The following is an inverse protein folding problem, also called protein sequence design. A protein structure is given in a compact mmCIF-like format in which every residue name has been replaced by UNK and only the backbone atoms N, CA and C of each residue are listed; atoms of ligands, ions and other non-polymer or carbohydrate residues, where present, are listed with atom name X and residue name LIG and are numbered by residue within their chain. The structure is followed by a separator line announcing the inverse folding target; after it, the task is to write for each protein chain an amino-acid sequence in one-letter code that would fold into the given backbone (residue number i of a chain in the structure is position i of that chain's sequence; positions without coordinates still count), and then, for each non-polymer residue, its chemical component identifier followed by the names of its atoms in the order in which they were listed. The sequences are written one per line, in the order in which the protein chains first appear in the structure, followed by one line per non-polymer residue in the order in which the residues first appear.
data_IF_078974412909
#
_entry.id   IF_078974412909
#
_cell.length_a   1.000
_cell.length_b   1.000
_cell.length_c   1.000
_cell.angle_alpha   90.00
_cell.angle_beta   90.00
_cell.angle_gamma   90.00
#
_symmetry.space_group_name_H-M   'P 1'
#
loop_
_entity.id
_entity.type
_entity.pdbx_description
1 polymer ?
#
# COMPACT_ATOMS: atom_id res chain seq x y z
N UNK A 1 18.93 -45.95 38.50
CA UNK A 1 18.24 -44.66 37.81
C UNK A 1 16.86 -44.69 37.86
N UNK A 2 17.07 -42.85 38.64
CA UNK A 2 15.40 -42.87 39.23
C UNK A 2 14.60 -41.88 37.96
N UNK A 3 13.49 -42.44 37.81
CA UNK A 3 12.52 -41.68 36.75
C UNK A 3 11.69 -40.61 37.96
N UNK A 4 12.69 -39.17 36.91
CA UNK A 4 11.63 -38.10 37.23
C UNK A 4 10.21 -37.91 36.98
N UNK A 5 9.56 -37.59 37.90
CA UNK A 5 8.00 -37.45 37.61
C UNK A 5 7.86 -36.20 37.36
N UNK A 6 6.42 -35.97 36.42
CA UNK A 6 6.69 -34.43 35.79
C UNK A 6 6.04 -33.65 37.06
N UNK A 7 6.42 -32.36 37.01
CA UNK A 7 5.87 -31.41 38.17
C UNK A 7 4.12 -30.54 37.96
N UNK A 8 3.73 -31.05 38.36
CA UNK A 8 1.63 -30.82 38.09
C UNK A 8 1.97 -29.06 38.21
N UNK A 9 2.83 -28.27 38.14
CA UNK A 9 2.55 -26.85 38.14
C UNK A 9 3.55 -26.03 36.81
N UNK A 10 3.11 -27.25 36.01
CA UNK A 10 3.61 -26.54 34.45
C UNK A 10 2.42 -25.81 33.64
N UNK A 11 1.77 -25.26 34.67
CA UNK A 11 0.81 -24.55 34.12
C UNK A 11 1.12 -22.54 34.13
N UNK A 12 2.71 -22.75 33.84
CA UNK A 12 2.99 -21.59 33.55
C UNK A 12 3.00 -20.73 31.93
N UNK A 13 2.92 -21.45 31.16
CA UNK A 13 2.45 -21.32 29.70
C UNK A 13 1.27 -21.05 29.19
N UNK A 14 0.09 -20.91 29.92
CA UNK A 14 -1.32 -20.59 29.43
C UNK A 14 -1.06 -18.94 28.54
N UNK A 15 -0.36 -18.49 28.00
CA UNK A 15 -0.88 -17.03 28.11
C UNK A 15 -2.11 -16.71 27.86
N UNK A 16 -2.62 -15.83 28.12
CA UNK A 16 -4.08 -15.91 28.13
C UNK A 16 -4.61 -14.96 26.92
N UNK A 17 -5.06 -15.48 26.05
CA UNK A 17 -5.40 -15.26 24.86
C UNK A 17 -5.89 -13.40 24.96
N UNK A 18 -6.71 -13.21 25.90
CA UNK A 18 -6.97 -11.59 26.39
C UNK A 18 -5.91 -11.34 26.16
N UNK A 19 -4.46 -11.11 26.34
CA UNK A 19 -3.60 -10.35 26.09
C UNK A 19 -2.97 -10.05 24.68
N UNK A 20 -3.61 -10.66 23.81
CA UNK A 20 -3.81 -10.24 22.34
C UNK A 20 -5.00 -9.89 21.64
N UNK A 21 -5.90 -9.58 22.59
CA UNK A 21 -6.93 -8.22 21.70
C UNK A 21 -6.51 -7.17 21.82
N UNK A 22 -5.81 -6.94 21.07
CA UNK A 22 -5.54 -5.90 20.51
C UNK A 22 -6.03 -4.75 19.93
N UNK A 23 -6.35 -3.91 21.07
CA UNK A 23 -7.33 -2.64 19.93
C UNK A 23 -6.10 -2.44 18.72
N UNK A 24 -6.84 -2.09 17.26
CA UNK A 24 -5.99 -1.85 16.66
C UNK A 24 -4.94 -0.30 16.79
N UNK A 25 -3.64 -0.32 16.63
CA UNK A 25 -2.64 0.39 16.55
C UNK A 25 -3.43 1.43 15.94
N UNK A 26 -3.43 2.87 16.20
CA UNK A 26 -4.61 3.77 15.63
C UNK A 26 -3.95 3.83 14.36
N UNK A 27 -2.49 4.11 14.00
CA UNK A 27 -1.39 4.62 13.13
C UNK A 27 -2.05 3.16 12.10
N UNK A 28 -1.49 1.70 12.36
CA UNK A 28 -2.42 1.15 11.60
C UNK A 28 -3.75 0.91 10.81
N UNK A 29 -4.79 0.82 11.66
CA UNK A 29 -5.55 1.44 11.62
C UNK A 29 -5.97 2.55 10.03
N UNK A 30 -5.17 3.26 10.49
CA UNK A 30 -5.97 4.68 9.40
C UNK A 30 -4.60 4.23 7.67
N UNK A 31 -3.42 3.50 8.08
CA UNK A 31 -2.96 2.91 7.14
C UNK A 31 -3.70 1.52 5.90
N UNK A 32 -5.07 0.70 6.43
CA UNK A 32 -5.79 0.11 5.82
C UNK A 32 -7.04 0.31 5.67
N UNK A 33 -7.54 1.52 6.07
CA UNK A 33 -8.44 2.34 5.84
C UNK A 33 -8.29 3.39 4.44
N UNK A 34 -6.83 3.76 4.80
CA UNK A 34 -6.41 4.64 3.72
C UNK A 34 -6.07 3.72 2.25
N UNK A 35 -5.84 2.25 2.28
CA UNK A 35 -5.37 1.12 1.05
C UNK A 35 -7.14 0.98 0.89
N UNK A 36 -7.94 0.83 1.71
CA UNK A 36 -9.26 0.64 1.10
C UNK A 36 -10.21 1.98 0.32
N UNK A 37 -9.42 3.27 0.77
CA UNK A 37 -9.91 4.49 -0.04
C UNK A 37 -9.67 4.37 -1.33
N UNK A 38 -8.19 3.65 -1.60
CA UNK A 38 -7.50 3.86 -2.65
C UNK A 38 -7.90 2.47 -3.77
N UNK A 39 -8.35 1.24 -3.14
CA UNK A 39 -9.27 0.61 -3.76
C UNK A 39 -10.54 0.86 -4.59
N UNK A 40 -11.13 1.36 -3.52
CA UNK A 40 -12.32 2.45 -4.04
C UNK A 40 -12.27 3.14 -5.45
N UNK A 41 -11.39 4.27 -5.32
CA UNK A 41 -11.05 5.08 -6.35
C UNK A 41 -10.17 4.35 -7.65
N UNK A 42 -9.68 3.14 -7.30
CA UNK A 42 -8.96 3.17 -8.70
C UNK A 42 -10.32 1.40 -9.12
N UNK A 43 -11.99 2.35 -9.03
CA UNK A 43 -12.63 1.11 -9.60
C UNK A 43 -12.85 -0.27 -8.83
N UNK A 44 -11.65 -0.98 -8.00
CA UNK A 44 -11.99 -2.12 -7.09
C UNK A 44 -12.42 -2.06 -5.97
N UNK A 45 -13.78 -3.36 -5.84
CA UNK A 45 -14.25 -3.44 -5.14
C UNK A 45 -13.66 -4.53 -3.95
N UNK A 46 -13.63 -3.99 -3.17
CA UNK A 46 -12.74 -5.17 -2.22
C UNK A 46 -13.89 -6.23 -1.80
N UNK A 47 -13.15 -7.15 -1.34
CA UNK A 47 -13.77 -8.71 -0.93
C UNK A 47 -14.87 -8.65 0.00
N UNK A 48 -15.97 -8.40 0.19
CA UNK A 48 -17.02 -8.55 1.25
C UNK A 48 -17.78 -9.50 1.64
N UNK A 49 -16.75 -10.38 2.46
CA UNK A 49 -17.37 -11.58 2.77
C UNK A 49 -17.96 -10.88 4.75
N UNK A 50 -19.33 -11.58 4.71
CA UNK A 50 -19.91 -10.89 5.93
C UNK A 50 -18.90 -11.01 7.25
N UNK A 51 -18.88 -10.07 8.49
CA UNK A 51 -18.01 -10.11 9.32
C UNK A 51 -16.70 -10.18 9.33
N UNK A 52 -15.84 -9.76 7.19
CA UNK A 52 -14.81 -9.73 7.57
C UNK A 52 -14.05 -8.17 8.62
N UNK A 53 -12.75 -8.55 8.15
CA UNK A 53 -12.29 -6.86 8.84
C UNK A 53 -11.71 -6.06 7.99
N UNK A 54 -11.91 -4.90 7.74
CA UNK A 54 -11.40 -4.05 6.66
C UNK A 54 -9.66 -4.36 5.71
N UNK A 55 -8.75 -5.07 7.36
CA UNK A 55 -7.83 -5.69 6.78
C UNK A 55 -7.62 -7.09 6.12
N UNK A 56 -8.73 -7.78 6.34
CA UNK A 56 -8.82 -9.12 5.77
C UNK A 56 -9.80 -8.85 4.30
N UNK A 57 -10.55 -7.76 4.10
CA UNK A 57 -10.68 -6.94 2.61
C UNK A 57 -9.65 -6.76 1.93
N UNK A 58 -8.58 -5.68 2.21
CA UNK A 58 -7.75 -5.43 1.42
C UNK A 58 -6.65 -6.49 1.14
N UNK A 59 -6.33 -7.79 2.18
CA UNK A 59 -5.42 -8.57 1.81
C UNK A 59 -5.87 -9.69 1.14
N UNK A 60 -7.43 -10.01 0.91
CA UNK A 60 -8.17 -11.12 0.31
C UNK A 60 -8.26 -10.31 -1.60
N UNK A 61 -8.07 -8.90 -1.39
CA UNK A 61 -8.40 -8.29 -2.84
C UNK A 61 -6.71 -8.18 -3.66
N UNK A 62 -5.43 -7.85 -2.53
CA UNK A 62 -4.24 -8.42 -3.48
C UNK A 62 -3.68 -9.59 -3.88
N UNK A 63 -4.57 -10.60 -2.31
CA UNK A 63 -4.36 -12.22 -3.01
C UNK A 63 -4.94 -12.24 -3.73
N UNK A 64 -6.55 -11.65 -4.23
CA UNK A 64 -7.48 -11.84 -5.44
C UNK A 64 -6.82 -11.73 -7.06
N UNK A 65 -5.94 -10.48 -6.53
CA UNK A 65 -5.06 -9.54 -7.66
C UNK A 65 -5.97 -8.42 -8.21
N UNK A 66 -5.35 -7.31 -8.35
CA UNK A 66 -5.98 -6.23 -8.50
C UNK A 66 -6.16 -6.37 -9.77
N UNK A 67 -7.30 -5.71 -10.81
CA UNK A 67 -7.55 -5.61 -12.11
C UNK A 67 -6.99 -4.64 -13.17
N UNK A 68 -6.62 -4.92 -14.00
CA UNK A 68 -6.12 -4.09 -15.26
C UNK A 68 -6.78 -2.34 -15.16
N UNK A 69 -7.70 -2.27 -15.19
CA UNK A 69 -8.39 -1.49 -14.98
C UNK A 69 -7.53 -0.25 -13.82
N UNK A 70 -7.77 -1.19 -13.02
CA UNK A 70 -6.82 -0.13 -11.62
C UNK A 70 -5.60 0.63 -12.60
N UNK A 71 -4.44 -0.31 -13.14
CA UNK A 71 -3.65 0.12 -13.47
C UNK A 71 -3.57 1.16 -14.12
N UNK A 72 -4.29 1.31 -15.36
CA UNK A 72 -5.28 1.76 -16.73
C UNK A 72 -5.51 3.48 -15.59
N UNK A 73 -6.12 3.04 -14.80
CA UNK A 73 -6.96 4.76 -14.10
C UNK A 73 -5.54 5.37 -13.60
N UNK A 74 -4.98 4.42 -12.64
CA UNK A 74 -3.96 5.33 -11.79
C UNK A 74 -2.82 5.54 -13.03
N UNK A 75 -1.87 4.77 -13.81
CA UNK A 75 -1.31 5.53 -14.96
C UNK A 75 -2.44 6.89 -15.77
N UNK A 76 -3.39 6.84 -16.11
CA UNK A 76 -3.96 8.01 -16.60
C UNK A 76 -4.10 9.07 -15.65
N UNK A 77 -4.74 9.02 -14.20
CA UNK A 77 -4.25 10.03 -13.36
C UNK A 77 -2.97 11.04 -12.99
N UNK A 78 -1.99 10.25 -13.22
CA UNK A 78 -0.68 10.50 -13.29
C UNK A 78 -0.29 10.86 -14.42
N UNK A 79 -0.86 10.85 -16.13
CA UNK A 79 -0.28 10.75 -17.27
C UNK A 79 0.70 10.66 -17.74
N UNK A 80 1.03 9.20 -17.15
CA UNK A 80 2.02 8.74 -17.61
C UNK A 80 1.63 7.88 -18.68
N UNK A 81 2.82 7.10 -19.66
CA UNK A 81 2.89 5.57 -20.02
C UNK A 81 2.64 4.32 -19.72
N UNK A 82 2.31 3.22 -20.35
CA UNK A 82 1.94 2.34 -20.03
C UNK A 82 3.49 1.64 -19.60
N UNK A 83 4.38 2.56 -20.64
CA UNK A 83 5.80 1.64 -20.44
C UNK A 83 6.53 2.08 -19.31
N UNK A 84 6.43 3.47 -18.94
CA UNK A 84 6.86 4.03 -17.65
C UNK A 84 5.98 3.63 -16.69
N UNK A 85 4.82 3.66 -16.43
CA UNK A 85 4.56 3.17 -15.07
C UNK A 85 4.97 1.23 -14.92
N UNK A 86 5.06 0.49 -15.82
CA UNK A 86 5.47 -0.84 -15.79
C UNK A 86 6.59 -0.78 -15.22
N UNK A 87 7.59 -0.12 -16.14
CA UNK A 87 8.99 0.08 -15.17
C UNK A 87 9.02 -0.03 -13.68
N UNK A 88 8.40 1.48 -13.60
CA UNK A 88 8.35 1.73 -12.15
C UNK A 88 7.79 0.54 -10.98
N UNK A 89 6.90 -0.09 -11.31
CA UNK A 89 5.86 -1.68 -10.63
C UNK A 89 6.98 -2.87 -11.05
N UNK A 90 7.78 -2.53 -11.68
CA UNK A 90 9.34 -3.46 -11.93
C UNK A 90 8.53 -5.02 -12.96
N UNK A 91 7.58 -4.73 -13.80
CA UNK A 91 6.40 -5.41 -14.41
C UNK A 91 7.55 -5.38 -16.10
N UNK A 92 7.51 -6.20 -16.43
CA UNK A 92 8.68 -6.82 -17.57
C UNK A 92 7.20 -6.76 -18.80
N UNK A 93 7.68 -5.37 -20.05
CA UNK A 93 6.81 -5.20 -20.86
C UNK A 93 6.10 -6.53 -21.40
N UNK A 94 6.65 -7.58 -22.00
CA UNK A 94 6.51 -8.89 -21.84
C UNK A 94 5.32 -10.03 -21.47
N UNK A 95 5.69 -9.58 -20.06
CA UNK A 95 4.31 -10.09 -19.12
C UNK A 95 2.86 -9.03 -19.03
N UNK A 96 3.53 -7.78 -19.35
CA UNK A 96 2.40 -6.77 -19.26
C UNK A 96 1.36 -6.58 -20.71
N UNK A 97 2.03 -7.07 -21.47
CA UNK A 97 1.32 -7.54 -22.75
C UNK A 97 0.30 -8.51 -23.16
N UNK A 98 0.68 -9.51 -22.04
CA UNK A 98 0.09 -10.96 -21.92
C UNK A 98 -1.10 -10.68 -21.21
N UNK A 99 -0.86 -9.58 -20.09
CA UNK A 99 -1.92 -9.81 -19.00
C UNK A 99 -3.35 -8.93 -19.56
N UNK A 100 -4.36 -9.98 -19.53
CA UNK A 100 -6.05 -9.19 -20.02
C UNK A 100 -6.88 -8.68 -18.49
N UNK A 101 -6.66 -9.49 -17.92
CA UNK A 101 -7.26 -9.29 -16.68
C UNK A 101 -6.91 -8.69 -15.38
N UNK A 102 -5.82 -9.47 -14.32
CA UNK A 102 -5.65 -9.36 -13.06
C UNK A 102 -4.07 -9.13 -13.11
N UNK A 103 -3.33 -8.45 -12.34
CA UNK A 103 -1.80 -8.33 -11.55
C UNK A 103 -1.75 -9.59 -10.82
N UNK A 104 -0.84 -10.01 -10.84
CA UNK A 104 -0.38 -10.64 -9.21
C UNK A 104 0.00 -10.09 -8.31
N UNK A 105 -0.42 -10.79 -7.22
CA UNK A 105 -0.69 -10.91 -5.49
C UNK A 105 0.85 -9.36 -5.57
N UNK A 106 1.88 -9.44 -5.43
CA UNK A 106 3.02 -9.08 -5.65
C UNK A 106 2.78 -7.62 -6.67
N UNK A 107 2.57 -7.72 -7.87
CA UNK A 107 2.49 -6.57 -8.82
C UNK A 107 0.87 -5.59 -8.04
N UNK A 108 0.36 -6.32 -7.83
CA UNK A 108 -0.84 -5.95 -6.67
C UNK A 108 -0.76 -4.94 -6.00
N UNK A 109 0.04 -5.08 -5.14
CA UNK A 109 0.71 -4.47 -3.51
C UNK A 109 1.45 -3.68 -4.37
N UNK A 110 2.50 -3.75 -5.22
CA UNK A 110 3.42 -2.15 -5.90
C UNK A 110 2.21 -1.32 -6.50
N UNK A 111 1.03 -1.57 -7.05
CA UNK A 111 0.09 -0.57 -7.39
C UNK A 111 -0.36 -0.07 -6.81
N UNK A 112 -0.83 -0.83 -5.58
CA UNK A 112 -1.66 0.06 -4.30
C UNK A 112 -0.53 0.87 -3.79
N UNK A 113 0.68 0.44 -3.30
CA UNK A 113 1.52 1.21 -2.89
C UNK A 113 1.67 2.22 -3.82
N UNK A 114 1.81 2.52 -4.75
CA UNK A 114 1.90 3.81 -5.53
C UNK A 114 0.32 4.60 -5.51
N UNK A 115 -0.64 3.76 -5.52
CA UNK A 115 -2.16 4.61 -5.18
C UNK A 115 -1.97 5.11 -3.97
N UNK A 116 -1.56 4.41 -2.59
CA UNK A 116 -1.51 5.03 -1.47
C UNK A 116 -0.56 6.63 -1.15
N UNK A 117 0.53 6.46 -2.37
CA UNK A 117 1.19 7.42 -2.35
C UNK A 117 0.41 9.12 -3.30
N UNK A 118 -0.29 8.48 -4.09
CA UNK A 118 -0.79 9.50 -4.90
C UNK A 118 -2.38 9.93 -4.35
N UNK A 119 -2.57 9.26 -3.49
CA UNK A 119 -3.73 9.46 -2.81
C UNK A 119 -3.56 10.30 -1.63
N UNK A 120 -2.48 10.44 -0.64
CA UNK A 120 -1.75 10.97 0.49
C UNK A 120 -1.21 12.23 -0.46
N UNK A 121 -0.93 12.30 -1.90
CA UNK A 121 -0.70 13.49 -2.43
C UNK A 121 -1.42 14.71 -2.37
N UNK A 122 -2.76 13.91 -3.11
CA UNK A 122 -4.19 14.41 -3.36
C UNK A 122 -4.61 14.89 -1.93
N UNK A 123 -4.74 14.30 -0.66
CA UNK A 123 -5.08 14.78 0.54
C UNK A 123 -4.36 15.45 0.96
N UNK A 124 -2.96 15.68 0.32
CA UNK A 124 -2.18 17.22 1.17
C UNK A 124 -2.14 18.22 0.40
N UNK A 125 -2.57 18.38 -0.40
CA UNK A 125 -1.93 19.24 -2.35
C UNK A 125 -3.79 19.40 -2.16
N UNK A 126 -4.82 19.05 -2.15
CA UNK A 126 -5.90 18.90 -2.40
C UNK A 126 -6.67 19.81 -3.77
N UNK A 127 -5.59 19.57 -4.82
CA UNK A 127 -6.07 19.51 -6.29
C UNK A 127 -5.12 18.32 -6.70
N UNK A 128 -5.58 18.09 -7.58
CA UNK A 128 -5.49 16.59 -8.66
C UNK A 128 -4.20 17.06 -9.54
N UNK A 129 -4.31 17.95 -9.96
CA UNK A 129 -3.06 18.56 -11.64
C UNK A 129 -1.80 19.13 -10.15
N UNK A 130 -1.98 19.62 -9.25
CA UNK A 130 -0.71 19.48 -8.26
C UNK A 130 -0.57 18.67 -7.70
N UNK A 131 -1.11 17.63 -7.33
CA UNK A 131 -0.79 16.11 -6.96
C UNK A 131 0.08 15.32 -8.27
N UNK A 132 -0.59 15.69 -9.22
CA UNK A 132 0.12 14.99 -10.45
C UNK A 132 1.49 15.43 -10.78
N UNK A 133 1.62 16.87 -10.63
CA UNK A 133 2.76 17.87 -11.20
C UNK A 133 3.92 17.47 -10.12
N UNK A 134 3.19 17.38 -8.90
CA UNK A 134 4.07 16.92 -7.42
C UNK A 134 4.63 15.45 -7.76
N UNK A 135 3.83 14.70 -8.11
CA UNK A 135 4.49 12.97 -8.22
C UNK A 135 5.34 12.72 -9.38
N UNK A 136 5.11 13.36 -10.32
CA UNK A 136 6.16 13.44 -11.24
C UNK A 136 7.18 14.33 -11.72
N UNK A 137 7.59 15.33 -10.95
CA UNK A 137 8.60 15.72 -10.86
C UNK A 137 9.54 15.90 -10.28
N UNK A 138 10.51 15.43 -10.21
CA UNK A 138 12.01 15.46 -9.58
C UNK A 138 11.87 16.69 -8.13
N UNK A 139 12.43 15.89 -6.99
CA UNK A 139 12.64 16.82 -5.76
C UNK A 139 13.98 16.64 -5.15
N UNK A 140 14.42 17.60 -5.04
CA UNK A 140 16.02 17.81 -4.29
C UNK A 140 16.35 17.10 -3.12
N UNK A 141 14.97 16.91 -2.12
CA UNK A 141 14.86 15.86 -1.01
C UNK A 141 14.72 14.50 -0.97
N UNK A 142 14.41 13.92 -2.45
CA UNK A 142 14.65 12.72 -2.86
C UNK A 142 16.00 12.33 -3.74
N UNK A 143 17.05 13.28 -3.48
CA UNK A 143 18.21 13.03 -4.49
C UNK A 143 17.95 13.22 -5.81
N UNK A 144 17.22 13.86 -6.54
CA UNK A 144 16.78 14.40 -7.67
C UNK A 144 15.87 13.40 -8.56
N UNK A 145 14.93 12.44 -7.43
CA UNK A 145 14.25 11.44 -8.28
C UNK A 145 12.86 12.59 -7.98
N UNK A 146 12.12 11.72 -8.99
CA UNK A 146 10.38 11.83 -8.67
C UNK A 146 10.14 10.91 -7.86
N UNK A 147 9.14 11.54 -6.73
CA UNK A 147 7.83 10.79 -6.07
C UNK A 147 7.63 9.11 -6.67
N UNK A 148 6.89 9.97 -7.66
CA UNK A 148 6.83 8.31 -8.30
C UNK A 148 7.44 7.18 -8.85
N UNK A 149 9.24 7.28 -9.11
CA UNK A 149 10.24 7.19 -9.25
C UNK A 149 10.48 6.00 -7.60
N UNK A 150 10.23 6.88 -6.38
CA UNK A 150 10.68 6.41 -5.27
C UNK A 150 9.66 4.81 -5.05
N UNK A 151 8.38 5.39 -5.46
CA UNK A 151 7.48 4.30 -4.95
C UNK A 151 7.68 3.06 -5.64
N UNK A 152 9.05 2.56 -6.33
CA UNK A 152 9.30 1.34 -6.75
C UNK A 152 9.68 0.77 -5.69
N UNK A 153 10.24 0.84 -4.48
CA UNK A 153 10.38 0.17 -2.98
C UNK A 153 9.23 0.63 -2.16
N UNK A 154 9.46 0.22 -1.10
CA UNK A 154 8.82 -0.09 -0.27
C UNK A 154 9.43 1.45 0.95
N UNK A 155 10.49 1.23 0.84
CA UNK A 155 11.24 2.29 1.46
C UNK A 155 11.25 4.08 0.96
N UNK A 156 11.12 3.80 -0.55
CA UNK A 156 11.07 4.76 -1.12
C UNK A 156 9.90 5.36 -0.87
N UNK A 157 8.67 4.46 -0.93
CA UNK A 157 7.27 5.14 -0.53
C UNK A 157 7.05 5.78 0.80
N UNK A 158 7.44 5.31 1.81
CA UNK A 158 7.51 5.99 2.86
C UNK A 158 8.08 7.19 2.53
N UNK A 159 9.49 7.08 2.97
CA UNK A 159 9.81 8.81 2.22
C UNK A 159 8.98 9.76 1.63
N UNK A 160 8.77 9.23 0.50
CA UNK A 160 7.47 10.19 0.21
C UNK A 160 5.99 10.70 1.02
N UNK A 161 5.77 9.98 1.43
CA UNK A 161 4.46 9.72 2.62
C UNK A 161 5.05 10.50 3.48
N UNK A 162 6.25 10.64 4.16
CA UNK A 162 7.37 11.44 5.08
C UNK A 162 7.19 13.14 5.05
N UNK A 163 7.81 12.79 3.61
CA UNK A 163 8.01 14.15 2.65
C UNK A 163 5.88 15.15 2.47
N UNK A 164 5.16 14.13 2.30
CA UNK A 164 3.86 14.73 2.10
C UNK A 164 3.81 15.64 3.51
N UNK A 165 3.69 14.30 4.41
CA UNK A 165 3.66 14.71 5.91
C UNK A 165 3.85 16.17 6.15
N UNK A 166 5.00 16.05 6.31
CA UNK A 166 5.91 17.86 6.26
C UNK A 166 5.47 18.58 5.71
N UNK A 167 4.69 18.68 4.52
CA UNK A 167 4.25 19.20 3.73
C UNK A 167 2.77 20.10 4.54
N UNK A 168 2.03 18.60 4.98
CA UNK A 168 1.15 19.46 5.91
C UNK A 168 0.88 20.32 6.94
N UNK A 169 2.11 19.90 7.58
CA UNK A 169 2.03 20.19 8.96
C UNK A 169 2.90 21.39 8.59
N UNK A 170 3.40 22.33 7.69
CA UNK A 170 3.92 23.52 7.03
C UNK A 170 5.52 23.27 7.68
N UNK A 171 6.29 22.61 7.60
CA UNK A 171 7.55 21.90 7.80
C UNK A 171 8.22 21.86 7.24
N UNK A 172 8.93 22.97 6.51
CA UNK A 172 9.62 22.93 5.08
C UNK A 172 11.25 22.79 5.69
N UNK A 173 12.11 22.02 5.18
CA UNK A 173 13.28 21.24 5.21
C UNK A 173 14.24 21.97 3.96
#
# INVERSE_FOLDING_TARGET
MAKRTPNPDDTSLREPAALYQTRPVPAVAEVIDHWLTVLKQLGVKPSTKAGASTLSQVRDTVRQGVPREAFERLRGDLGISTEEFADILGIPPRTLARRTDRFKPDESERILRVGSVVQKALDVLEDKDASRRWMTQPKRALGGLTPLRCCDTEVGAREVEALLGRIEHGVFS
#
